data_IF_276437535031
#
_entry.id   IF_276437535031
#
_cell.length_a   1.000
_cell.length_b   1.000
_cell.length_c   1.000
_cell.angle_alpha   90.00
_cell.angle_beta   90.00
_cell.angle_gamma   90.00
#
_symmetry.space_group_name_H-M   'P 1'
#
loop_
_entity.id
_entity.type
_entity.pdbx_description
1 polymer ?
#
# COMPACT_ATOMS: atom_id res chain seq x y z
N UNK A 1 1.68 23.52 -3.73
CA UNK A 1 2.00 22.02 -3.98
C UNK A 1 1.88 21.97 -5.01
N UNK A 2 2.98 21.20 -5.72
CA UNK A 2 2.73 20.58 -7.01
C UNK A 2 2.03 19.53 -7.22
N UNK A 3 1.23 20.33 -8.47
CA UNK A 3 0.35 18.86 -9.13
C UNK A 3 1.03 17.88 -9.89
N UNK A 4 0.89 16.90 -9.14
CA UNK A 4 2.15 15.68 -9.71
C UNK A 4 0.97 15.43 -11.13
N UNK A 5 -0.24 15.11 -11.31
CA UNK A 5 -1.20 14.46 -12.36
C UNK A 5 -0.84 15.50 -13.80
N UNK A 6 -1.06 17.13 -13.50
CA UNK A 6 0.01 18.31 -14.75
C UNK A 6 0.98 17.39 -14.78
N UNK A 7 2.45 17.36 -14.18
CA UNK A 7 3.57 16.91 -14.16
C UNK A 7 3.63 15.85 -14.85
N UNK A 8 2.71 14.50 -14.52
CA UNK A 8 2.55 13.44 -16.11
C UNK A 8 1.83 13.82 -17.01
N UNK A 9 1.02 15.04 -17.20
CA UNK A 9 0.05 15.13 -18.49
C UNK A 9 -0.79 13.93 -18.28
N UNK A 10 -1.39 13.65 -17.07
CA UNK A 10 -2.53 13.14 -16.85
C UNK A 10 -3.82 13.74 -16.17
N UNK A 11 -5.14 13.10 -16.57
CA UNK A 11 -6.58 13.82 -15.94
C UNK A 11 -6.19 13.50 -14.36
N UNK A 12 -6.93 14.34 -13.64
CA UNK A 12 -7.27 14.66 -12.18
C UNK A 12 -8.28 13.63 -11.69
N UNK A 13 -7.75 12.33 -11.55
CA UNK A 13 -9.16 11.32 -11.33
C UNK A 13 -8.46 9.94 -9.95
N UNK A 14 -9.52 9.29 -8.95
CA UNK A 14 -9.23 8.82 -8.67
C UNK A 14 -8.79 7.72 -8.35
N UNK A 15 -9.04 6.88 -9.76
CA UNK A 15 -8.16 5.76 -10.28
C UNK A 15 -7.47 5.80 -11.30
N UNK A 16 -6.37 5.17 -11.48
CA UNK A 16 -5.05 5.51 -12.82
C UNK A 16 -4.65 3.75 -13.16
N UNK A 17 -5.03 4.09 -14.69
CA UNK A 17 -4.04 2.36 -14.84
C UNK A 17 -3.29 1.99 -14.67
N UNK A 18 -2.40 1.49 -13.81
CA UNK A 18 -1.10 1.22 -13.62
C UNK A 18 -0.23 1.00 -14.61
N UNK A 19 -0.56 0.29 -15.98
CA UNK A 19 0.12 0.21 -17.36
C UNK A 19 0.51 1.58 -17.95
N UNK A 20 -0.88 2.53 -18.09
CA UNK A 20 -1.01 3.75 -18.60
C UNK A 20 0.13 4.30 -18.09
N UNK A 21 -0.18 4.52 -16.48
CA UNK A 21 0.74 5.63 -15.65
C UNK A 21 2.23 5.08 -15.69
N UNK A 22 2.86 3.77 -15.90
CA UNK A 22 4.08 3.43 -16.15
C UNK A 22 4.53 3.97 -17.18
N UNK A 23 3.34 3.74 -18.63
CA UNK A 23 4.44 4.42 -20.45
C UNK A 23 4.20 5.67 -19.97
N UNK A 24 3.25 6.52 -19.50
CA UNK A 24 3.73 7.94 -19.82
C UNK A 24 4.75 8.07 -18.22
N UNK A 25 5.13 7.64 -16.99
CA UNK A 25 6.38 8.33 -16.95
C UNK A 25 7.73 7.66 -17.41
N UNK A 26 7.44 6.36 -18.03
CA UNK A 26 8.67 6.21 -18.93
C UNK A 26 9.06 6.99 -20.00
N UNK A 27 8.16 7.41 -20.79
CA UNK A 27 8.14 8.58 -21.85
C UNK A 27 8.47 9.70 -21.48
N UNK A 28 8.51 10.44 -20.26
CA UNK A 28 8.86 11.50 -19.80
C UNK A 28 10.34 11.55 -18.70
N UNK A 29 10.30 10.19 -18.72
CA UNK A 29 11.74 10.25 -18.20
C UNK A 29 13.01 10.11 -19.41
N UNK A 30 12.46 9.36 -20.53
CA UNK A 30 13.29 9.47 -21.86
C UNK A 30 13.65 10.85 -22.07
N UNK A 31 12.69 11.52 -22.34
CA UNK A 31 12.48 13.20 -22.58
C UNK A 31 13.50 14.07 -21.62
N UNK A 32 13.49 14.14 -20.43
CA UNK A 32 14.07 14.23 -19.49
C UNK A 32 15.56 13.86 -20.03
N UNK A 33 16.01 12.78 -20.13
CA UNK A 33 17.29 12.39 -20.77
C UNK A 33 17.82 13.18 -21.87
N UNK A 34 17.16 13.29 -22.39
CA UNK A 34 17.01 13.38 -23.92
C UNK A 34 17.35 15.08 -24.13
N UNK A 35 16.55 15.90 -23.19
CA UNK A 35 17.12 17.39 -23.25
C UNK A 35 17.78 17.77 -22.18
N UNK A 36 18.37 17.11 -21.28
CA UNK A 36 19.31 17.13 -20.04
C UNK A 36 18.83 17.75 -18.98
N UNK A 37 17.88 17.63 -18.73
CA UNK A 37 17.00 18.40 -17.86
C UNK A 37 17.54 18.73 -16.36
N UNK A 38 17.34 19.70 -15.67
CA UNK A 38 17.77 19.69 -13.97
C UNK A 38 17.68 18.45 -13.16
N UNK A 39 18.39 17.72 -12.54
CA UNK A 39 18.37 16.90 -11.22
C UNK A 39 16.83 17.17 -10.56
N UNK A 40 16.50 18.55 -10.19
CA UNK A 40 15.45 18.38 -9.31
C UNK A 40 14.45 18.56 -10.15
N UNK A 41 13.99 18.58 -11.24
CA UNK A 41 12.88 18.07 -12.30
C UNK A 41 12.78 17.01 -12.28
N UNK A 42 13.85 16.00 -12.14
CA UNK A 42 14.16 14.20 -12.40
C UNK A 42 13.32 13.99 -10.86
N UNK A 43 13.87 14.08 -9.78
CA UNK A 43 13.73 14.32 -8.60
C UNK A 43 12.19 14.44 -8.38
N UNK A 44 11.67 15.62 -8.75
CA UNK A 44 10.19 15.98 -9.01
C UNK A 44 8.83 14.81 -9.50
N UNK A 45 9.69 14.26 -11.18
CA UNK A 45 8.82 13.25 -11.87
C UNK A 45 8.90 12.12 -11.09
N UNK A 46 9.98 11.99 -10.49
CA UNK A 46 10.10 10.64 -9.63
C UNK A 46 9.26 10.15 -8.40
N UNK A 47 8.90 11.92 -7.99
CA UNK A 47 8.04 11.63 -6.68
C UNK A 47 6.47 11.74 -6.94
N UNK A 48 6.33 12.44 -8.13
CA UNK A 48 5.02 12.22 -8.47
C UNK A 48 4.40 11.17 -9.26
N UNK A 49 5.28 10.46 -9.81
CA UNK A 49 5.42 8.69 -10.41
C UNK A 49 4.88 7.69 -9.12
N UNK A 50 5.69 7.88 -8.14
CA UNK A 50 5.62 7.35 -6.70
C UNK A 50 4.08 7.61 -5.91
N UNK A 51 4.03 8.93 -6.08
CA UNK A 51 2.56 9.79 -5.28
C UNK A 51 1.38 9.01 -5.94
N UNK A 52 1.74 8.71 -7.87
CA UNK A 52 -0.09 8.93 -8.28
C UNK A 52 0.19 6.92 -8.13
N UNK A 53 1.19 6.34 -7.96
CA UNK A 53 1.72 4.51 -8.44
C UNK A 53 1.10 4.23 -7.23
N UNK A 54 0.53 4.99 -6.28
CA UNK A 54 -0.25 4.15 -5.05
C UNK A 54 -1.42 4.76 -4.48
N UNK A 55 -2.33 3.97 -4.79
CA UNK A 55 -4.27 4.08 -4.65
C UNK A 55 -3.96 5.07 -3.58
N UNK A 56 -3.63 4.83 -2.36
CA UNK A 56 -3.78 5.92 -1.05
C UNK A 56 -3.54 7.55 -1.04
N UNK A 57 -1.79 7.32 -1.62
CA UNK A 57 -1.26 8.26 -2.04
C UNK A 57 -1.81 9.45 -2.92
N UNK A 58 -2.34 8.64 -3.94
CA UNK A 58 -2.82 9.20 -4.88
C UNK A 58 -4.35 9.96 -4.66
N UNK A 59 -4.97 9.09 -4.05
CA UNK A 59 -5.99 9.86 -3.59
C UNK A 59 -5.85 11.12 -2.59
N UNK A 60 -5.04 11.00 -1.50
CA UNK A 60 -4.86 12.20 -0.59
C UNK A 60 -4.60 12.86 -1.20
N UNK A 61 -3.18 13.25 -2.64
CA UNK A 61 -2.67 14.39 -3.29
C UNK A 61 -3.72 14.90 -4.10
N UNK A 62 -5.06 13.66 -4.79
CA UNK A 62 -6.23 14.36 -5.33
C UNK A 62 -7.02 15.65 -4.58
N UNK A 63 -7.04 14.64 -3.38
CA UNK A 63 -8.37 15.49 -2.16
C UNK A 63 -7.53 16.53 -2.00
N UNK A 64 -6.10 17.10 -1.66
CA UNK A 64 -5.38 18.19 -1.26
C UNK A 64 -5.29 19.30 -2.64
N UNK A 65 -5.46 18.55 -3.64
CA UNK A 65 -5.59 19.62 -5.20
C UNK A 65 -6.97 20.37 -4.78
N UNK A 66 -8.25 19.19 -5.31
CA UNK A 66 -9.06 19.92 -5.32
C UNK A 66 -9.67 20.21 -3.90
N UNK A 67 -9.53 20.36 -2.33
CA UNK A 67 -10.38 20.50 -1.20
C UNK A 67 -9.47 21.33 -0.41
N UNK A 68 -8.22 21.39 -0.67
CA UNK A 68 -7.42 21.72 0.20
C UNK A 68 -6.47 20.95 1.04
N UNK A 69 -7.45 20.29 1.50
CA UNK A 69 -7.28 18.74 2.81
C UNK A 69 -7.76 17.53 2.30
N UNK A 70 -6.99 17.05 2.64
CA UNK A 70 -7.31 15.03 2.17
C UNK A 70 -7.52 14.27 3.84
N UNK A 71 -8.07 15.49 4.39
CA UNK A 71 -8.40 14.87 6.15
C UNK A 71 -9.66 14.25 6.17
N UNK A 72 -9.85 12.96 6.93
CA UNK A 72 -11.75 12.43 6.60
C UNK A 72 -11.35 10.87 7.01
N UNK A 73 -12.61 10.50 7.18
CA UNK A 73 -12.53 8.91 7.33
C UNK A 73 -12.02 8.87 9.07
N UNK A 74 -12.59 7.09 9.06
CA UNK A 74 -12.21 6.82 10.33
C UNK A 74 -12.19 5.55 10.33
N UNK A 75 -11.36 4.49 10.81
CA UNK A 75 -11.26 3.29 11.43
C UNK A 75 -12.29 2.75 11.33
N UNK A 76 -13.32 1.71 10.56
CA UNK A 76 -14.08 0.80 10.92
C UNK A 76 -14.45 -0.39 11.45
N UNK A 77 -15.16 -0.70 12.20
CA UNK A 77 -14.61 -1.55 13.78
C UNK A 77 -14.15 -2.81 13.07
N UNK A 78 -15.01 -3.08 11.87
CA UNK A 78 -14.19 -4.64 10.92
C UNK A 78 -12.83 -4.32 10.49
N UNK A 79 -12.14 -3.47 10.28
CA UNK A 79 -10.89 -3.46 10.14
C UNK A 79 -10.15 -3.14 11.72
N UNK A 80 -10.43 -2.49 12.26
CA UNK A 80 -9.68 -2.91 14.12
C UNK A 80 -9.99 -4.32 14.59
N UNK A 81 -11.05 -5.08 14.31
CA UNK A 81 -10.62 -6.47 14.09
C UNK A 81 -9.72 -7.13 12.93
N UNK A 82 -9.82 -7.05 12.58
CA UNK A 82 -9.03 -7.38 11.40
C UNK A 82 -7.46 -7.24 11.80
N UNK A 83 -6.89 -6.18 12.20
CA UNK A 83 -6.09 -5.43 12.44
C UNK A 83 -5.27 -6.41 13.87
N UNK A 84 -6.44 -6.56 14.70
CA UNK A 84 -5.82 -6.82 16.05
C UNK A 84 -5.45 -8.54 15.88
N UNK A 85 -6.03 -9.22 14.55
CA UNK A 85 -5.79 -10.57 14.45
C UNK A 85 -4.67 -10.59 13.60
N UNK A 86 -4.04 -9.63 12.66
CA UNK A 86 -2.58 -9.72 12.31
C UNK A 86 -1.66 -9.32 13.51
N UNK A 87 -2.02 -8.42 14.40
CA UNK A 87 -0.93 -8.11 15.66
C UNK A 87 -0.73 -9.18 15.92
N UNK A 88 -1.16 -10.31 16.90
CA UNK A 88 -1.26 -11.62 17.15
C UNK A 88 -0.15 -12.32 16.26
N UNK A 89 -0.75 -11.98 15.34
CA UNK A 89 0.26 -13.15 14.34
C UNK A 89 1.44 -12.34 13.64
N UNK A 90 1.77 -11.27 13.82
CA UNK A 90 3.07 -11.00 13.77
C UNK A 90 4.08 -10.76 15.09
N UNK A 91 3.53 -11.00 15.98
CA UNK A 91 4.01 -10.65 17.33
C UNK A 91 4.35 -12.28 17.98
N UNK A 92 3.63 -13.15 17.24
CA UNK A 92 3.51 -14.49 17.34
C UNK A 92 5.36 -14.81 16.52
N UNK A 93 5.18 -14.67 14.99
CA UNK A 93 6.31 -14.61 14.33
C UNK A 93 7.17 -13.73 15.06
N UNK A 94 7.58 -12.79 15.28
CA UNK A 94 8.67 -12.25 15.95
C UNK A 94 9.01 -12.94 17.03
N UNK A 95 8.60 -13.83 17.92
CA UNK A 95 8.80 -14.26 19.24
C UNK A 95 9.48 -15.40 18.78
N UNK A 96 8.96 -16.21 18.02
CA UNK A 96 9.45 -17.46 17.47
C UNK A 96 11.03 -17.25 16.69
N UNK A 97 11.09 -16.10 15.73
CA UNK A 97 12.37 -15.69 15.37
C UNK A 97 13.52 -15.68 16.39
N UNK A 98 13.12 -14.96 17.56
CA UNK A 98 13.59 -14.64 18.60
C UNK A 98 14.09 -15.90 19.40
N UNK A 99 13.32 -16.75 19.65
CA UNK A 99 13.95 -18.21 19.76
C UNK A 99 14.82 -18.99 19.24
N UNK A 100 14.24 -19.16 17.63
CA UNK A 100 15.37 -19.78 16.84
C UNK A 100 16.95 -18.91 17.23
N UNK A 101 17.24 -18.00 16.75
CA UNK A 101 18.49 -17.11 17.40
C UNK A 101 19.50 -17.25 18.32
N UNK A 102 18.86 -17.54 19.50
CA UNK A 102 19.03 -17.97 20.65
C UNK A 102 19.33 -19.36 21.33
N UNK A 103 19.15 -20.20 20.54
CA UNK A 103 19.20 -21.51 20.63
C UNK A 103 20.21 -22.44 20.11
N UNK A 104 21.07 -23.03 20.96
CA UNK A 104 22.25 -23.75 20.50
C UNK A 104 22.06 -25.52 20.00
N UNK A 105 20.77 -25.45 20.49
CA UNK A 105 20.58 -27.30 20.63
C UNK A 105 19.85 -27.88 19.45
N UNK A 106 20.43 -29.02 18.51
CA UNK A 106 19.80 -29.14 17.18
C UNK A 106 18.54 -29.96 17.73
N UNK A 107 17.99 -30.58 18.94
CA UNK A 107 16.41 -30.72 19.08
C UNK A 107 15.94 -29.70 19.36
N UNK A 108 16.26 -29.22 19.92
CA UNK A 108 15.40 -27.63 20.27
C UNK A 108 15.09 -26.75 18.79
N UNK A 109 15.96 -26.79 17.96
CA UNK A 109 15.92 -26.48 16.55
C UNK A 109 14.91 -26.89 15.67
N UNK A 110 14.99 -28.32 15.61
CA UNK A 110 13.86 -29.20 14.98
C UNK A 110 12.30 -29.14 15.39
N UNK A 111 12.26 -28.67 16.88
CA UNK A 111 11.01 -28.62 17.18
C UNK A 111 10.40 -27.17 16.94
N UNK A 112 11.47 -26.14 17.21
CA UNK A 112 11.22 -24.73 16.46
C UNK A 112 10.68 -24.64 15.26
N UNK A 113 11.01 -25.41 14.01
CA UNK A 113 10.98 -25.73 12.63
C UNK A 113 9.13 -26.44 12.88
N UNK A 114 8.51 -27.27 13.50
CA UNK A 114 7.87 -27.43 13.56
C UNK A 114 6.59 -26.42 13.93
N UNK A 115 7.15 -25.67 15.03
CA UNK A 115 6.43 -24.16 15.32
C UNK A 115 6.35 -23.08 14.46
N UNK A 116 6.88 -23.53 13.57
CA UNK A 116 7.19 -22.26 12.33
C UNK A 116 6.38 -22.49 10.89
N UNK A 117 5.89 -23.76 11.22
CA UNK A 117 4.41 -24.55 10.10
C UNK A 117 3.36 -23.16 10.19
N UNK A 118 3.35 -23.18 12.20
CA UNK A 118 2.03 -22.76 12.83
C UNK A 118 2.14 -21.05 12.30
N UNK A 119 3.34 -20.42 12.01
CA UNK A 119 3.47 -19.38 11.89
C UNK A 119 3.06 -19.06 10.45
N UNK A 120 3.88 -19.72 9.50
CA UNK A 120 3.81 -19.78 8.47
C UNK A 120 2.28 -19.95 7.51
N UNK A 121 1.67 -20.20 8.17
CA UNK A 121 0.10 -20.58 7.93
C UNK A 121 -0.57 -19.57 8.78
N UNK A 122 -0.45 -18.48 9.65
CA UNK A 122 -1.26 -17.72 10.49
C UNK A 122 -0.62 -16.61 9.46
N UNK A 123 0.48 -16.70 9.00
CA UNK A 123 0.72 -14.78 7.85
C UNK A 123 0.24 -15.45 6.94
N UNK A 124 -0.06 -16.66 6.07
CA UNK A 124 -0.56 -16.58 5.08
C UNK A 124 -1.93 -16.26 5.16
N UNK A 125 -2.50 -16.91 6.01
CA UNK A 125 -4.28 -16.63 6.28
C UNK A 125 -4.09 -14.79 6.44
N UNK A 126 -3.36 -14.22 7.23
CA UNK A 126 -3.38 -12.77 7.36
C UNK A 126 -2.97 -11.86 6.18
N UNK A 127 -2.20 -12.20 5.50
CA UNK A 127 -1.70 -12.00 4.10
C UNK A 127 -3.77 -11.78 2.82
N UNK A 128 -4.15 -13.24 3.30
CA UNK A 128 -4.95 -13.71 2.16
C UNK A 128 -6.18 -12.50 2.40
N UNK A 129 -6.57 -12.44 3.95
CA UNK A 129 -7.90 -11.61 4.83
C UNK A 129 -7.33 -10.07 4.01
N UNK A 130 -6.72 -9.23 4.49
CA UNK A 130 -5.31 -8.27 3.92
C UNK A 130 -5.96 -7.81 2.48
N UNK A 131 -5.47 -9.34 1.29
CA UNK A 131 -5.29 -9.14 -0.05
C UNK A 131 -6.61 -8.64 -0.07
N UNK A 132 -8.14 -9.66 0.42
CA UNK A 132 -9.13 -9.67 -0.17
C UNK A 132 -9.53 -7.97 0.30
N UNK A 133 -9.47 -7.25 1.14
CA UNK A 133 -9.57 -5.86 1.61
C UNK A 133 -9.05 -5.08 0.99
N UNK A 134 -8.24 -5.31 0.30
CA UNK A 134 -7.59 -4.21 -0.83
C UNK A 134 -7.73 -4.48 -2.10
N UNK A 135 -8.37 -5.66 -2.60
CA UNK A 135 -9.35 -6.10 -3.92
C UNK A 135 -10.32 -5.35 -3.29
N UNK A 136 -11.11 -5.18 -2.27
CA UNK A 136 -12.40 -4.95 -1.88
C UNK A 136 -12.45 -3.34 -2.44
N UNK A 137 -11.51 -2.50 -1.39
CA UNK A 137 -11.37 -1.50 -1.58
C UNK A 137 -10.94 -0.77 -2.69
N UNK A 138 -10.22 -1.44 -3.66
CA UNK A 138 -9.94 -0.69 -4.85
C UNK A 138 -10.82 -1.36 -5.76
N UNK A 139 -11.91 -1.87 -5.73
CA UNK A 139 -13.35 -2.47 -6.89
C UNK A 139 -14.17 -0.69 -5.96
N UNK A 140 -14.30 -0.55 -4.89
CA UNK A 140 -14.98 0.89 -4.47
C UNK A 140 -14.37 1.95 -5.01
N UNK A 141 -12.75 2.26 -5.17
CA UNK A 141 -12.16 3.34 -6.12
C UNK A 141 -12.78 3.42 -6.97
N UNK A 142 -12.65 1.82 -7.75
CA UNK A 142 -13.77 2.22 -9.27
C UNK A 142 -15.04 2.97 -9.43
N UNK A 143 -15.65 2.54 -8.62
CA UNK A 143 -17.14 2.63 -8.44
C UNK A 143 -17.07 4.44 -8.21
N UNK A 144 -16.14 5.05 -6.99
CA UNK A 144 -16.00 6.50 -6.83
C UNK A 144 -15.58 7.01 -7.98
N UNK A 145 -14.69 6.77 -8.73
CA UNK A 145 -13.95 6.97 -9.99
C UNK A 145 -15.13 7.57 -10.92
N UNK A 146 -15.67 6.72 -10.99
CA UNK A 146 -16.92 6.87 -12.01
C UNK A 146 -17.66 7.98 -11.60
N UNK A 147 -18.17 8.11 -10.29
CA UNK A 147 -19.38 9.09 -9.37
C UNK A 147 -18.30 10.61 -9.20
N UNK A 148 -16.72 10.50 -9.42
CA UNK A 148 -15.56 11.50 -9.29
C UNK A 148 -15.85 12.63 -10.57
N UNK A 149 -16.23 12.29 -12.39
CA UNK A 149 -16.34 12.43 -12.78
C UNK A 149 -17.66 13.23 -13.09
N UNK A 150 -18.76 13.35 -12.33
CA UNK A 150 -20.12 13.82 -12.32
C UNK A 150 -20.14 14.91 -11.51
N UNK A 151 -19.35 14.82 -10.20
CA UNK A 151 -19.78 15.08 -8.86
C UNK A 151 -18.18 14.85 -8.27
N UNK A 152 -17.58 15.50 -8.06
CA UNK A 152 -16.32 15.59 -7.37
C UNK A 152 -16.85 15.77 -5.70
N UNK A 153 -17.42 16.92 -5.52
CA UNK A 153 -17.64 16.83 -3.97
C UNK A 153 -18.18 15.89 -3.29
N UNK A 154 -19.14 15.40 -3.81
CA UNK A 154 -20.45 14.50 -3.37
C UNK A 154 -19.19 12.97 -2.71
N UNK A 155 -17.90 13.06 -3.67
CA UNK A 155 -16.82 11.58 -3.55
C UNK A 155 -16.05 11.54 -1.98
N UNK A 156 -15.85 13.27 -1.96
CA UNK A 156 -14.98 13.37 -0.64
C UNK A 156 -14.38 12.83 0.68
N UNK A 157 -15.77 12.27 0.95
CA UNK A 157 -15.69 11.66 2.29
C UNK A 157 -15.38 10.07 2.25
N UNK A 158 -16.03 9.34 1.06
CA UNK A 158 -15.96 8.04 0.85
C UNK A 158 -14.24 8.35 0.18
N UNK A 159 -13.63 9.29 -0.93
CA UNK A 159 -12.31 9.02 -1.16
C UNK A 159 -11.81 8.82 0.00
N UNK A 160 -11.83 9.87 1.18
CA UNK A 160 -11.28 10.11 2.46
C UNK A 160 -10.91 8.82 3.36
N UNK A 161 -12.23 8.20 3.27
CA UNK A 161 -12.83 7.02 3.92
C UNK A 161 -11.46 5.89 2.97
N UNK A 162 -11.93 5.86 1.74
CA UNK A 162 -10.57 4.51 0.89
C UNK A 162 -9.51 5.02 1.24
N UNK A 163 -9.19 5.81 1.14
CA UNK A 163 -7.45 6.32 1.29
C UNK A 163 -6.76 5.94 2.75
N UNK A 164 -7.57 5.97 3.80
CA UNK A 164 -6.82 5.85 5.19
C UNK A 164 -7.14 4.20 5.43
N UNK A 165 -8.14 3.91 4.95
CA UNK A 165 -8.29 1.99 4.74
C UNK A 165 -7.39 1.56 4.14
N UNK A 166 -6.55 2.01 2.65
CA UNK A 166 -5.61 1.46 2.12
C UNK A 166 -3.99 1.64 2.21
N UNK A 167 -4.24 3.03 3.36
CA UNK A 167 -3.14 3.02 3.72
C UNK A 167 -2.32 2.07 4.78
N UNK A 168 -3.89 1.56 5.76
CA UNK A 168 -3.59 0.77 7.02
C UNK A 168 -3.41 -0.82 6.44
N UNK A 169 -4.13 -0.93 5.17
CA UNK A 169 -3.83 -2.47 4.72
C UNK A 169 -2.86 -2.63 3.89
N UNK A 170 -2.28 -1.42 3.39
CA UNK A 170 -0.74 -1.77 2.48
C UNK A 170 0.33 -1.89 3.50
N UNK A 171 0.05 -0.70 4.82
CA UNK A 171 1.39 -1.41 5.90
C UNK A 171 1.35 -2.58 6.09
N UNK A 172 -0.05 -3.01 6.57
CA UNK A 172 0.00 -4.71 7.30
C UNK A 172 0.23 -5.65 6.30
N UNK A 173 0.13 -4.94 4.79
CA UNK A 173 0.68 -6.13 3.86
C UNK A 173 1.59 -6.09 4.17
N UNK A 174 2.76 -5.18 3.57
CA UNK A 174 4.09 -5.12 3.82
C UNK A 174 4.75 -5.60 5.39
N UNK A 175 3.85 -5.40 6.59
CA UNK A 175 4.61 -5.70 7.15
C UNK A 175 4.43 -7.59 7.33
N UNK A 176 3.48 -8.42 7.20
CA UNK A 176 3.09 -9.29 6.78
C UNK A 176 4.43 -10.20 5.88
N UNK A 177 4.34 -9.74 4.95
CA UNK A 177 5.43 -10.00 3.68
C UNK A 177 6.84 -10.04 4.01
N UNK A 178 7.35 -9.21 4.92
CA UNK A 178 8.18 -8.87 5.47
C UNK A 178 8.24 -10.00 6.17
N UNK A 179 7.79 -10.38 7.30
CA UNK A 179 7.91 -11.60 8.02
C UNK A 179 8.05 -13.08 7.31
N UNK A 180 7.25 -13.04 5.96
CA UNK A 180 7.15 -14.39 5.62
C UNK A 180 8.24 -14.53 4.81
N UNK A 181 8.87 -13.19 4.06
CA UNK A 181 10.36 -13.04 3.52
C UNK A 181 11.78 -13.83 4.61
N UNK A 182 11.54 -13.23 5.55
CA UNK A 182 12.35 -13.79 6.70
C UNK A 182 12.23 -15.14 7.77
N UNK A 183 10.75 -15.69 7.03
CA UNK A 183 10.60 -16.88 7.39
C UNK A 183 11.09 -18.01 6.69
N UNK A 184 11.06 -17.86 5.49
CA UNK A 184 11.79 -17.97 3.80
C UNK A 184 13.72 -18.33 4.46
N UNK A 185 13.83 -17.34 4.79
CA UNK A 185 15.61 -17.26 5.10
C UNK A 185 16.19 -18.16 5.94
N UNK A 186 14.97 -18.49 7.00
CA UNK A 186 15.44 -19.39 7.98
C UNK A 186 15.19 -20.82 7.77
N UNK A 187 14.60 -21.30 7.00
CA UNK A 187 14.06 -22.64 6.15
C UNK A 187 15.36 -23.46 5.52
#
# INVERSE_FOLDING_TARGET
>A
MIDYFALLDIERRPAVNDEFLKNVYFRKTESFRQHQVESDDFASLNLAFRTLANPATRIQHLLRLEFGDARGGHIEADLGELFGNIVEALQRADQEFGSISTESSALIRALAFHRMDGVRESLNQSEKELSKRECYLLSELGQLDSMWMENPAQCRGSLAQVALSLTFVQKWLNEVRERKIRLEELA
#
